data_IF_688819943558
#
_entry.id   IF_688819943558
#
_cell.length_a   1.000
_cell.length_b   1.000
_cell.length_c   1.000
_cell.angle_alpha   90.00
_cell.angle_beta   90.00
_cell.angle_gamma   90.00
#
_symmetry.space_group_name_H-M   'P 1'
#
loop_
_entity.id
_entity.type
_entity.pdbx_description
1 polymer ?
#
# COMPACT_ATOMS: atom_id res chain seq x y z
N UNK A 1 12.13 2.60 11.17
CA UNK A 1 13.22 3.49 9.95
C UNK A 1 13.39 5.17 11.22
N UNK A 2 14.91 5.33 11.43
CA UNK A 2 14.95 6.45 12.18
C UNK A 2 14.64 7.64 11.24
N UNK A 3 13.88 8.52 11.15
CA UNK A 3 13.57 9.90 10.65
C UNK A 3 15.39 10.20 10.73
N UNK A 4 16.56 10.31 9.47
CA UNK A 4 17.50 11.60 9.45
C UNK A 4 16.89 12.93 9.10
N UNK A 5 17.39 13.66 9.72
CA UNK A 5 17.41 15.07 9.27
C UNK A 5 16.93 15.11 7.65
N UNK A 6 17.97 14.48 7.11
CA UNK A 6 17.78 14.44 5.23
C UNK A 6 16.19 14.11 4.55
N UNK A 7 15.62 13.19 5.62
CA UNK A 7 14.96 12.19 5.32
C UNK A 7 13.42 13.38 5.18
N UNK A 8 13.78 14.11 6.43
CA UNK A 8 12.51 14.91 6.97
C UNK A 8 12.80 16.10 5.66
N UNK A 9 13.70 16.27 5.33
CA UNK A 9 13.83 17.59 4.49
C UNK A 9 13.10 17.28 2.85
N UNK A 10 13.33 15.57 2.36
CA UNK A 10 12.85 15.03 1.68
C UNK A 10 11.35 15.16 1.71
N UNK A 11 10.72 14.72 2.74
CA UNK A 11 9.45 14.76 2.85
C UNK A 11 8.65 16.49 2.99
N UNK A 12 9.03 17.42 3.74
CA UNK A 12 9.01 18.75 3.60
C UNK A 12 8.69 19.30 1.91
N UNK A 13 10.17 18.90 1.35
CA UNK A 13 9.86 19.53 -0.19
C UNK A 13 8.77 18.64 -1.36
N UNK A 14 8.33 17.29 -1.03
CA UNK A 14 8.28 16.29 -1.62
C UNK A 14 6.16 17.03 -1.38
N UNK A 15 5.93 16.96 -0.71
CA UNK A 15 4.65 17.56 0.21
C UNK A 15 4.46 18.59 0.12
N UNK A 16 5.17 20.15 -0.21
CA UNK A 16 4.64 21.21 -0.07
C UNK A 16 4.24 21.55 1.23
N UNK A 17 4.99 21.20 2.32
CA UNK A 17 4.51 20.92 3.72
C UNK A 17 4.61 22.71 4.15
N UNK A 18 3.52 23.13 4.96
CA UNK A 18 3.76 24.72 5.26
C UNK A 18 5.02 24.59 6.20
N UNK A 19 5.46 25.53 6.74
CA UNK A 19 6.27 26.05 7.56
C UNK A 19 6.12 26.15 9.16
N UNK A 20 5.08 25.89 9.45
CA UNK A 20 4.86 25.34 11.14
C UNK A 20 4.60 23.82 11.09
N UNK A 21 4.00 23.07 9.83
CA UNK A 21 4.27 21.81 10.10
C UNK A 21 5.48 21.07 9.48
N UNK A 22 6.78 21.65 8.99
CA UNK A 22 7.92 21.40 8.48
C UNK A 22 8.95 21.61 9.69
N UNK A 23 8.55 22.99 11.10
CA UNK A 23 9.24 22.96 11.92
C UNK A 23 8.42 21.53 13.03
N UNK A 24 7.58 21.22 12.88
CA UNK A 24 7.50 20.50 13.61
C UNK A 24 7.91 19.26 13.10
N UNK A 25 8.26 18.69 11.92
CA UNK A 25 8.71 17.81 11.30
C UNK A 25 10.32 17.74 11.57
N UNK A 26 10.95 18.92 11.12
CA UNK A 26 12.31 18.98 12.00
C UNK A 26 13.02 18.44 13.53
N UNK A 27 11.53 18.92 14.28
CA UNK A 27 11.75 19.06 16.04
C UNK A 27 11.38 17.13 16.12
N UNK A 28 10.75 16.61 15.31
CA UNK A 28 10.77 15.08 15.53
C UNK A 28 12.13 14.83 14.99
N UNK A 29 12.92 14.85 13.84
CA UNK A 29 14.13 14.59 13.94
C UNK A 29 14.82 13.52 15.00
N UNK A 30 15.18 12.28 14.76
CA UNK A 30 15.26 11.58 15.33
C UNK A 30 14.08 10.89 16.22
N UNK A 31 13.41 11.52 16.20
CA UNK A 31 12.01 10.43 17.03
C UNK A 31 11.32 9.98 15.85
N UNK A 32 10.84 8.39 15.28
CA UNK A 32 10.73 8.00 14.19
C UNK A 32 9.47 8.17 14.05
N UNK A 33 9.18 8.81 12.50
CA UNK A 33 8.41 9.36 11.43
C UNK A 33 6.89 9.51 12.32
N UNK A 34 6.32 10.68 11.91
CA UNK A 34 5.16 11.15 12.74
C UNK A 34 4.26 9.78 11.69
N UNK A 35 3.44 9.74 12.46
CA UNK A 35 1.90 8.43 12.67
C UNK A 35 1.28 8.68 11.40
N UNK A 36 1.17 10.07 11.07
CA UNK A 36 0.27 10.30 9.31
C UNK A 36 1.11 10.06 8.18
N UNK A 37 2.20 10.83 8.76
CA UNK A 37 3.50 9.83 7.29
C UNK A 37 3.92 8.55 7.03
N UNK A 38 3.50 7.85 8.39
CA UNK A 38 3.98 6.08 7.89
C UNK A 38 2.29 5.93 7.53
N UNK A 39 1.45 6.43 8.04
CA UNK A 39 0.03 6.26 7.61
C UNK A 39 -0.41 6.03 5.91
N UNK A 40 0.18 7.36 5.46
CA UNK A 40 0.18 7.51 3.70
C UNK A 40 1.18 7.09 2.86
N UNK A 41 2.46 6.71 3.72
CA UNK A 41 3.71 5.67 3.16
C UNK A 41 2.85 4.30 2.55
N UNK A 42 2.32 3.86 3.65
CA UNK A 42 1.35 2.33 3.87
C UNK A 42 0.38 2.40 2.74
N UNK A 43 -0.36 3.33 2.50
CA UNK A 43 -1.22 3.52 1.45
C UNK A 43 -0.70 3.80 0.12
N UNK A 44 0.19 4.13 0.05
CA UNK A 44 0.84 4.30 -1.43
C UNK A 44 1.35 3.02 -1.53
N UNK A 45 2.33 2.32 -0.84
CA UNK A 45 2.75 1.02 -0.99
C UNK A 45 1.86 0.42 -1.08
N UNK A 46 0.63 -0.05 -0.54
CA UNK A 46 -0.64 -1.12 -0.70
C UNK A 46 -1.57 -0.28 -2.09
N UNK A 47 -1.03 0.35 -2.39
CA UNK A 47 -1.57 0.83 -3.68
C UNK A 47 -1.06 0.69 -4.99
N UNK A 48 0.22 0.27 -4.88
CA UNK A 48 1.28 0.52 -5.84
C UNK A 48 1.48 -1.19 -5.78
N UNK A 49 1.63 -1.46 -4.81
CA UNK A 49 1.07 -3.12 -5.08
C UNK A 49 0.02 -3.51 -5.52
N UNK A 50 -1.18 -3.22 -5.47
CA UNK A 50 -2.18 -3.64 -6.10
C UNK A 50 -2.09 -3.30 -7.34
N UNK A 51 -1.76 -2.39 -7.95
CA UNK A 51 -1.33 -2.18 -9.54
C UNK A 51 0.14 -3.17 -10.09
N UNK A 52 0.94 -3.27 -9.17
CA UNK A 52 1.54 -3.93 -9.92
C UNK A 52 0.80 -5.64 -10.10
N UNK A 53 0.22 -5.64 -9.32
CA UNK A 53 -0.19 -7.46 -9.20
C UNK A 53 -1.76 -7.61 -10.26
N UNK A 54 -1.95 -6.51 -10.58
CA UNK A 54 -3.14 -6.24 -11.71
C UNK A 54 -2.35 -5.96 -12.61
N UNK A 55 -1.45 -5.76 -13.06
CA UNK A 55 -0.57 -5.24 -14.29
C UNK A 55 0.14 -7.01 -13.97
N UNK A 56 0.94 -7.77 -13.79
CA UNK A 56 1.44 -9.10 -13.57
C UNK A 56 0.59 -10.26 -13.80
N UNK A 57 -0.68 -10.31 -12.98
CA UNK A 57 -1.70 -11.11 -12.79
C UNK A 57 -3.07 -11.49 -13.80
N UNK A 58 -3.41 -9.84 -14.01
CA UNK A 58 -4.98 -9.79 -14.01
C UNK A 58 -4.37 -8.71 -15.67
N UNK A 59 -3.44 -8.84 -16.29
CA UNK A 59 -3.03 -8.06 -17.85
C UNK A 59 -3.89 -8.33 -18.61
N UNK A 60 -4.69 -9.79 -18.95
CA UNK A 60 -5.87 -10.27 -19.77
C UNK A 60 -6.79 -9.57 -19.50
N UNK A 61 -7.32 -9.55 -18.63
CA UNK A 61 -8.86 -8.77 -17.90
C UNK A 61 -8.89 -7.16 -18.42
N UNK A 62 -10.12 -6.74 -18.65
CA UNK A 62 -10.45 -5.46 -18.39
C UNK A 62 -10.72 -4.89 -17.31
N UNK A 63 -10.04 -3.21 -16.87
CA UNK A 63 -9.86 -2.79 -15.93
C UNK A 63 -10.69 -3.00 -14.31
N UNK A 64 -12.22 -3.52 -14.74
CA UNK A 64 -13.47 -3.67 -14.07
C UNK A 64 -13.55 -4.76 -13.92
N UNK A 65 -13.21 -5.99 -14.58
CA UNK A 65 -13.33 -7.40 -14.52
C UNK A 65 -12.31 -8.10 -13.53
N UNK A 66 -10.92 -7.57 -13.76
CA UNK A 66 -9.64 -7.54 -13.01
C UNK A 66 -9.79 -7.35 -11.53
N UNK A 67 -10.40 -6.20 -11.45
CA UNK A 67 -10.77 -5.57 -10.24
C UNK A 67 -11.35 -6.19 -9.45
N UNK A 68 -12.70 -6.63 -9.91
CA UNK A 68 -13.58 -7.81 -9.41
C UNK A 68 -12.61 -9.29 -9.01
N UNK A 69 -12.08 -9.44 -10.38
CA UNK A 69 -11.29 -10.92 -10.21
C UNK A 69 -10.29 -10.67 -8.93
N UNK A 70 -9.63 -9.84 -8.72
CA UNK A 70 -8.76 -9.39 -7.82
C UNK A 70 -9.16 -9.24 -6.29
N UNK A 71 -9.97 -8.60 -6.00
CA UNK A 71 -10.96 -8.59 -5.27
C UNK A 71 -11.47 -9.92 -4.66
N UNK A 72 -12.00 -10.85 -5.43
CA UNK A 72 -12.48 -12.00 -4.57
C UNK A 72 -11.49 -12.86 -4.30
N UNK A 73 -10.09 -13.10 -5.20
CA UNK A 73 -9.30 -13.41 -4.70
C UNK A 73 -8.14 -13.22 -3.69
N UNK A 74 -8.36 -11.67 -3.57
CA UNK A 74 -7.99 -11.08 -1.99
C UNK A 74 -8.72 -11.50 -1.13
N UNK A 75 -10.35 -11.91 -1.20
CA UNK A 75 -11.17 -12.40 -0.13
C UNK A 75 -10.78 -13.45 0.55
N UNK A 76 -10.69 -14.57 -0.77
CA UNK A 76 -9.94 -15.87 -0.61
C UNK A 76 -8.60 -16.10 0.64
N UNK A 77 -8.30 -15.08 0.21
CA UNK A 77 -6.94 -15.18 0.87
C UNK A 77 -6.75 -14.76 2.39
N UNK A 78 -7.77 -13.76 2.70
CA UNK A 78 -8.27 -13.76 3.55
C UNK A 78 -8.68 -14.76 4.39
N UNK A 79 -10.05 -15.03 4.02
CA UNK A 79 -10.41 -16.34 4.78
C UNK A 79 -9.29 -17.73 5.03
N UNK A 80 -8.62 -17.71 4.14
CA UNK A 80 -7.96 -18.81 4.38
C UNK A 80 -6.63 -19.08 4.60
N UNK A 81 -6.12 -17.95 4.67
CA UNK A 81 -4.49 -17.77 5.54
C UNK A 81 -4.02 -16.60 6.24
N UNK A 82 -5.19 -15.40 6.25
CA UNK A 82 -4.71 -14.39 7.27
C UNK A 82 -4.02 -14.35 8.63
N UNK A 83 -4.38 -16.11 9.25
CA UNK A 83 -4.02 -16.60 10.71
C UNK A 83 -2.64 -16.38 10.25
N UNK A 84 -2.00 -16.22 9.39
CA UNK A 84 -0.25 -16.35 8.91
C UNK A 84 0.51 -15.47 9.40
N UNK A 85 1.07 -15.49 10.36
CA UNK A 85 2.07 -14.56 10.70
C UNK A 85 2.81 -13.30 9.89
N UNK A 86 3.06 -12.18 10.24
CA UNK A 86 3.50 -11.09 9.10
C UNK A 86 4.91 -12.04 8.62
N UNK A 87 5.30 -12.63 9.53
CA UNK A 87 7.04 -13.22 9.36
C UNK A 87 6.97 -14.31 8.55
N UNK A 88 5.71 -14.62 7.60
CA UNK A 88 5.50 -16.22 7.08
C UNK A 88 6.19 -15.74 5.87
N UNK A 89 7.10 -16.81 6.03
CA UNK A 89 7.45 -16.74 4.32
C UNK A 89 6.57 -17.49 3.34
N UNK A 90 6.53 -16.55 2.29
CA UNK A 90 6.00 -16.75 1.06
C UNK A 90 6.56 -16.95 -0.18
N UNK A 91 7.78 -17.20 -0.10
CA UNK A 91 8.27 -17.97 -1.10
C UNK A 91 8.45 -19.12 -2.13
N UNK A 92 7.93 -19.95 -1.20
CA UNK A 92 7.21 -21.17 -1.64
C UNK A 92 5.55 -21.26 -1.60
N UNK A 93 5.20 -19.96 -2.24
CA UNK A 93 3.71 -20.01 -2.56
C UNK A 93 3.69 -19.42 -4.14
N UNK A 94 2.79 -19.84 -4.45
CA UNK A 94 2.86 -19.36 -6.01
C UNK A 94 2.92 -17.60 -5.74
N UNK A 95 3.51 -17.14 -7.20
CA UNK A 95 3.47 -15.90 -7.05
C UNK A 95 2.29 -14.82 -6.96
N UNK A 96 1.14 -15.16 -7.65
CA UNK A 96 0.04 -14.45 -7.59
C UNK A 96 -0.27 -14.62 -6.62
N UNK A 97 -0.30 -15.70 -5.30
CA UNK A 97 -0.78 -15.88 -3.94
C UNK A 97 0.16 -15.04 -3.00
N UNK A 98 1.67 -14.99 -3.41
CA UNK A 98 2.63 -13.91 -2.64
C UNK A 98 2.25 -12.65 -2.85
N UNK A 99 1.47 -12.16 -4.16
CA UNK A 99 1.29 -10.20 -4.38
C UNK A 99 0.08 -10.48 -3.14
N UNK A 100 -0.90 -11.45 -3.80
CA UNK A 100 -1.87 -11.11 -2.72
C UNK A 100 -1.65 -10.86 -1.20
N UNK A 101 -0.86 -11.50 -0.50
CA UNK A 101 -0.64 -11.82 0.48
C UNK A 101 0.15 -10.27 1.13
N UNK A 102 1.05 -10.09 0.03
CA UNK A 102 1.13 -8.37 0.06
C UNK A 102 0.68 -7.34 0.35
N UNK A 103 -0.13 -7.29 -0.76
CA UNK A 103 -1.52 -6.61 -0.20
C UNK A 103 -2.23 -6.78 1.03
N UNK A 104 -2.01 -7.52 1.33
CA UNK A 104 -3.32 -8.23 2.63
C UNK A 104 -2.41 -7.71 3.81
N UNK A 105 -0.84 -7.96 3.60
CA UNK A 105 0.25 -7.05 5.06
C UNK A 105 0.00 -5.79 4.87
N UNK A 106 0.04 -5.03 3.89
CA UNK A 106 -0.18 -3.35 3.00
C UNK A 106 -1.56 -3.02 3.51
N UNK A 107 -2.61 -3.79 3.97
CA UNK A 107 -3.63 -3.58 4.09
C UNK A 107 -4.69 -3.81 5.39
N UNK A 108 -3.40 -4.22 6.42
CA UNK A 108 -3.82 -4.24 7.73
C UNK A 108 -4.91 -6.27 7.99
N UNK A 109 -4.78 -6.91 6.55
CA UNK A 109 -5.84 -8.44 6.76
C UNK A 109 -7.14 -7.48 6.27
N UNK A 110 -7.59 -5.86 5.81
CA UNK A 110 -9.02 -5.53 5.73
C UNK A 110 -9.10 -6.36 4.30
N UNK A 111 -10.20 -6.97 3.97
CA UNK A 111 -10.92 -6.63 2.56
C UNK A 111 -10.67 -5.44 1.74
N UNK A 112 -10.38 -5.12 0.63
CA UNK A 112 -10.76 -4.31 -0.53
C UNK A 112 -12.21 -4.39 -1.12
N UNK A 113 -12.79 -3.88 -1.42
CA UNK A 113 -13.84 -3.66 -1.98
C UNK A 113 -13.32 -3.50 -3.62
N UNK A 114 -14.27 -3.78 -4.81
CA UNK A 114 -13.25 -4.20 -6.27
C UNK A 114 -13.68 -2.48 -6.31
N UNK A 115 -14.57 -1.81 -5.87
CA UNK A 115 -14.72 -0.64 -6.57
C UNK A 115 -13.67 0.48 -5.79
N UNK A 116 -13.21 -0.13 -4.38
CA UNK A 116 -11.85 0.46 -4.58
C UNK A 116 -10.37 0.40 -5.15
N UNK A 117 -10.47 -0.99 -5.54
CA UNK A 117 -9.60 -1.31 -6.73
C UNK A 117 -9.58 -0.70 -7.57
N UNK A 118 -10.63 -0.52 -8.15
CA UNK A 118 -10.57 -0.12 -9.67
C UNK A 118 -10.46 1.68 -9.40
N UNK A 119 -11.04 1.87 -8.36
CA UNK A 119 -10.36 3.81 -8.07
C UNK A 119 -9.20 4.01 -8.46
N UNK A 120 -7.99 2.37 -7.44
CA UNK A 120 -6.91 2.50 -7.24
C UNK A 120 -6.06 2.61 -8.89
N UNK A 121 -6.62 1.89 -9.64
CA UNK A 121 -6.07 1.64 -10.58
C UNK A 121 -6.30 2.93 -12.00
N UNK A 122 -7.55 3.15 -11.95
CA UNK A 122 -8.37 4.22 -12.64
C UNK A 122 -7.48 6.01 -12.09
N UNK A 123 -7.29 5.69 -11.47
CA UNK A 123 -6.01 6.98 -10.41
C UNK A 123 -5.85 8.34 -10.77
N UNK A 124 -6.47 8.51 -12.02
CA UNK A 124 -5.73 9.54 -12.50
C UNK A 124 -7.00 10.76 -12.92
N UNK A 125 -7.99 11.08 -12.82
CA UNK A 125 -8.64 11.93 -12.93
C UNK A 125 -9.34 12.67 -11.49
N UNK A 126 -8.73 13.41 -10.89
CA UNK A 126 -9.26 14.15 -10.25
C UNK A 126 -8.05 14.90 -8.68
N UNK A 127 -7.32 16.27 -9.68
CA UNK A 127 -7.11 17.25 -8.35
C UNK A 127 -5.71 17.22 -7.46
#
# INVERSE_FOLDING_TARGET
MTLTADHVEQIIQRYAINEDDAAILRAQAGAGAPRWSRRQDRLENRDEAIRTALRRFYADLPSYAAAQAFSRDLDRILASCWQMDVGTDVSSINAKRAALVEVAKQNEGRSLGWRQVLNIVDGARGG
#
